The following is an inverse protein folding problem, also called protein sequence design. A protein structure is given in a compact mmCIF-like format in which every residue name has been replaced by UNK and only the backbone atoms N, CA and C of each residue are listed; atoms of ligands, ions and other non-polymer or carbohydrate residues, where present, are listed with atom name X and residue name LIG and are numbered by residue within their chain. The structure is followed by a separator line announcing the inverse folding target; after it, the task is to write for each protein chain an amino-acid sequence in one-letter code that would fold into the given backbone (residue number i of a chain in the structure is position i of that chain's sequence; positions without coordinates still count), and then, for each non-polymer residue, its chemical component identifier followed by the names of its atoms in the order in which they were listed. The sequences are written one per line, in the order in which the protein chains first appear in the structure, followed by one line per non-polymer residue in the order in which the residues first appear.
data_IF_457132912615
#
_entry.id   IF_457132912615
#
_cell.length_a   1.000
_cell.length_b   1.000
_cell.length_c   1.000
_cell.angle_alpha   90.00
_cell.angle_beta   90.00
_cell.angle_gamma   90.00
#
_symmetry.space_group_name_H-M   'P 1'
#
loop_
_entity.id
_entity.type
_entity.pdbx_description
1 polymer ?
#
# COMPACT_ATOMS: atom_id res chain seq x y z
N UNK A 1 3.96 -2.26 29.56
CA UNK A 1 3.90 -3.90 29.97
C UNK A 1 4.14 -5.09 29.14
N UNK A 2 4.96 -5.34 29.51
CA UNK A 2 5.64 -6.82 28.89
C UNK A 2 4.36 -7.74 29.01
N UNK A 3 3.62 -8.21 27.68
CA UNK A 3 2.85 -8.93 27.79
C UNK A 3 3.69 -10.58 27.61
N UNK A 4 3.72 -11.25 28.85
CA UNK A 4 4.53 -12.33 28.72
C UNK A 4 3.99 -13.66 27.57
N UNK A 5 4.71 -14.28 27.02
CA UNK A 5 4.40 -14.86 25.94
C UNK A 5 3.76 -16.21 26.81
N UNK A 6 2.72 -16.34 26.55
CA UNK A 6 2.72 -17.80 27.38
C UNK A 6 2.66 -19.29 26.96
N UNK A 7 3.21 -19.13 25.06
CA UNK A 7 3.73 -20.34 24.48
C UNK A 7 4.94 -20.42 23.58
N UNK A 8 6.16 -21.17 24.09
CA UNK A 8 7.56 -21.08 23.61
C UNK A 8 7.13 -20.64 21.58
N UNK A 9 6.66 -21.10 21.35
CA UNK A 9 6.16 -20.72 19.87
C UNK A 9 4.54 -20.11 19.40
N UNK A 10 4.50 -19.49 20.13
CA UNK A 10 3.79 -18.43 19.52
C UNK A 10 4.04 -17.58 18.94
N UNK A 11 3.32 -17.52 17.37
CA UNK A 11 4.25 -16.24 16.49
C UNK A 11 3.59 -14.70 17.06
N UNK A 12 4.46 -13.85 16.66
CA UNK A 12 4.17 -12.42 16.88
C UNK A 12 2.47 -12.27 16.06
N UNK A 13 2.25 -12.42 14.78
CA UNK A 13 1.28 -12.29 14.33
C UNK A 13 0.38 -13.12 15.21
N UNK A 14 0.02 -13.98 15.99
CA UNK A 14 -1.25 -14.50 16.64
C UNK A 14 -1.20 -13.29 18.01
N UNK A 15 -0.39 -12.76 18.50
CA UNK A 15 -0.77 -11.64 19.20
C UNK A 15 -1.42 -10.79 18.60
N UNK A 16 -0.61 -10.09 17.59
CA UNK A 16 -1.19 -9.63 16.63
C UNK A 16 -2.86 -9.73 16.24
N UNK A 17 -3.44 -11.01 16.41
CA UNK A 17 -4.81 -11.22 15.80
C UNK A 17 -5.90 -10.55 16.72
N UNK A 18 -5.19 -11.56 17.87
CA UNK A 18 -5.79 -10.80 19.30
C UNK A 18 -6.17 -9.47 19.70
N UNK A 19 -4.64 -8.59 19.43
CA UNK A 19 -5.31 -7.21 19.72
C UNK A 19 -6.21 -6.54 18.43
N UNK A 20 -6.05 -6.91 17.34
CA UNK A 20 -6.86 -6.89 16.18
C UNK A 20 -8.08 -6.89 16.41
N UNK A 21 -8.58 -8.49 16.92
CA UNK A 21 -10.03 -8.62 17.18
C UNK A 21 -10.38 -8.12 18.20
N UNK A 22 -9.81 -7.83 19.32
CA UNK A 22 -10.16 -6.70 20.57
C UNK A 22 -10.34 -5.54 20.67
N UNK A 23 -9.33 -4.94 19.37
CA UNK A 23 -9.98 -3.26 18.94
C UNK A 23 -11.02 -3.64 18.08
N UNK A 24 -11.35 -4.54 16.89
CA UNK A 24 -12.79 -4.12 16.11
C UNK A 24 -13.73 -4.68 16.99
N UNK A 25 -13.98 -5.54 18.19
CA UNK A 25 -14.92 -6.57 18.79
C UNK A 25 -15.78 -7.04 17.90
N UNK A 26 -16.94 -6.88 18.15
CA UNK A 26 -17.98 -7.83 17.48
C UNK A 26 -18.55 -7.01 15.53
N UNK A 27 -17.72 -6.11 15.47
CA UNK A 27 -18.18 -5.73 14.03
C UNK A 27 -18.07 -6.92 12.90
N UNK A 28 -19.07 -7.12 11.82
CA UNK A 28 -19.02 -7.83 11.17
C UNK A 28 -18.29 -7.87 10.01
N UNK A 29 -19.11 -6.44 9.49
CA UNK A 29 -18.37 -5.91 7.82
C UNK A 29 -16.83 -4.98 8.35
N UNK A 30 -15.50 -5.45 8.19
CA UNK A 30 -14.28 -4.79 8.20
C UNK A 30 -13.65 -4.35 7.22
N UNK A 31 -13.22 -3.18 7.03
CA UNK A 31 -12.07 -2.50 5.44
C UNK A 31 -10.67 -2.62 6.13
N UNK A 32 -9.89 -3.51 6.21
CA UNK A 32 -8.35 -3.42 6.63
C UNK A 32 -7.83 -3.13 5.33
N UNK A 33 -7.46 -1.60 5.73
CA UNK A 33 -6.92 -0.09 4.72
C UNK A 33 -5.21 -0.50 5.04
N UNK A 34 -4.69 -0.41 4.19
CA UNK A 34 -3.48 -0.14 3.93
C UNK A 34 -3.06 1.62 3.26
N UNK A 35 -2.26 2.45 3.10
CA UNK A 35 -1.52 3.51 2.02
C UNK A 35 -0.75 3.06 1.33
N UNK A 36 -0.28 3.61 0.81
CA UNK A 36 0.98 3.36 -0.58
C UNK A 36 1.21 4.95 -1.19
N UNK A 37 2.30 5.29 -1.35
CA UNK A 37 2.71 6.67 -1.87
C UNK A 37 3.32 6.01 -2.61
N UNK A 38 2.52 6.84 -4.56
CA UNK A 38 3.53 6.47 -5.27
C UNK A 38 4.22 7.24 -5.81
N UNK A 39 5.08 7.60 -5.00
CA UNK A 39 6.25 8.86 -5.23
C UNK A 39 7.53 8.27 -6.18
N UNK A 40 8.03 7.00 -6.54
CA UNK A 40 9.15 6.12 -7.33
C UNK A 40 8.85 5.09 -7.15
N UNK A 41 9.74 3.98 -7.64
CA UNK A 41 9.96 2.39 -7.03
C UNK A 41 9.28 1.80 -6.60
N UNK A 42 7.96 0.97 -6.84
CA UNK A 42 7.87 0.27 -5.51
C UNK A 42 8.85 -0.72 -5.13
N UNK A 43 8.69 -1.17 -3.61
CA UNK A 43 10.20 -2.08 -2.91
C UNK A 43 9.21 -2.97 -2.15
N UNK A 44 9.94 -4.30 -1.72
CA UNK A 44 9.47 -5.61 -1.31
C UNK A 44 9.16 -4.93 -0.01
N UNK A 45 9.58 -4.15 0.92
CA UNK A 45 9.00 -3.57 2.04
C UNK A 45 7.26 -2.90 2.03
N UNK A 46 7.50 -2.95 0.77
CA UNK A 46 5.81 -2.12 0.45
C UNK A 46 4.86 -3.50 -0.04
N UNK A 47 5.61 -5.12 -0.15
CA UNK A 47 4.87 -5.51 -0.59
C UNK A 47 4.35 -6.29 0.84
N UNK A 48 5.34 -6.34 1.80
CA UNK A 48 5.34 -6.47 3.37
C UNK A 48 4.51 -6.08 4.31
N UNK A 49 4.18 -4.53 4.34
CA UNK A 49 3.45 -3.88 4.71
C UNK A 49 2.48 -3.65 4.42
N UNK A 50 1.92 -3.47 3.61
CA UNK A 50 1.10 -2.74 3.02
C UNK A 50 -0.03 -3.87 2.41
N UNK A 51 0.63 -4.85 1.49
CA UNK A 51 0.13 -5.57 1.34
C UNK A 51 -0.32 -7.47 1.72
N UNK A 52 0.78 -7.52 2.11
CA UNK A 52 0.71 -9.19 2.59
C UNK A 52 0.35 -8.94 4.03
N UNK A 53 0.85 -8.37 5.28
CA UNK A 53 0.18 -8.02 6.58
C UNK A 53 -1.53 -7.99 6.13
N UNK A 54 -1.60 -7.27 5.33
CA UNK A 54 -3.09 -6.92 5.32
C UNK A 54 -4.30 -8.27 4.98
N UNK A 55 -3.73 -8.36 4.13
CA UNK A 55 -3.91 -9.65 3.39
C UNK A 55 -4.37 -10.94 4.37
N UNK A 56 -3.29 -11.31 5.23
CA UNK A 56 -3.43 -11.94 5.90
C UNK A 56 -4.29 -11.88 7.43
N UNK A 57 -4.26 -10.41 7.51
CA UNK A 57 -5.60 -10.24 8.81
C UNK A 57 -6.99 -10.16 7.80
N UNK A 58 -7.27 -9.85 6.60
CA UNK A 58 -8.10 -10.17 5.95
C UNK A 58 -8.61 -11.98 6.08
N UNK A 59 -7.80 -12.70 5.41
CA UNK A 59 -7.93 -14.18 5.44
C UNK A 59 -8.28 -14.61 6.99
N UNK A 60 -7.46 -14.32 7.61
CA UNK A 60 -8.11 -14.29 9.37
C UNK A 60 -9.19 -13.81 9.83
N UNK A 61 -9.48 -12.66 9.46
CA UNK A 61 -10.97 -12.40 10.06
C UNK A 61 -12.05 -13.29 9.06
N UNK A 62 -11.67 -13.41 7.95
CA UNK A 62 -12.54 -14.36 7.44
C UNK A 62 -12.92 -16.08 7.59
N UNK A 63 -11.86 -16.23 8.11
CA UNK A 63 -12.25 -17.55 8.73
C UNK A 63 -12.69 -17.51 9.85
N UNK A 64 -13.15 -16.26 10.30
CA UNK A 64 -14.18 -15.92 11.95
C UNK A 64 -15.25 -15.75 11.49
N UNK A 65 -15.66 -15.78 10.10
CA UNK A 65 -16.66 -15.95 9.71
C UNK A 65 -17.03 -13.78 9.66
N UNK A 66 -16.55 -13.09 9.61
CA UNK A 66 -16.78 -11.51 9.55
C UNK A 66 -16.16 -11.59 7.39
N UNK A 67 -17.10 -10.27 7.18
CA UNK A 67 -17.09 -9.42 5.94
C UNK A 67 -15.80 -8.81 6.21
N UNK A 68 -14.78 -9.13 5.93
CA UNK A 68 -13.45 -8.75 5.88
C UNK A 68 -12.77 -8.22 4.82
N UNK A 69 -12.92 -7.28 4.03
CA UNK A 69 -12.44 -6.56 2.71
C UNK A 69 -11.13 -5.75 2.96
N UNK A 70 -10.29 -6.18 1.78
CA UNK A 70 -8.90 -5.40 1.68
C UNK A 70 -8.82 -4.12 1.27
N UNK A 71 -8.63 -3.19 1.56
CA UNK A 71 -8.33 -1.93 0.71
C UNK A 71 -6.93 -1.37 0.81
N UNK A 72 -6.33 -1.14 -0.49
CA UNK A 72 -5.73 0.22 -0.92
C UNK A 72 -5.30 1.58 -0.99
N UNK A 73 -5.17 2.39 -0.41
CA UNK A 73 -5.30 4.30 -0.74
C UNK A 73 -4.08 4.10 -1.72
N UNK A 74 -4.27 4.56 -2.97
CA UNK A 74 -2.86 5.27 -3.63
C UNK A 74 -2.55 6.67 -3.47
N UNK A 75 -1.36 6.86 -2.60
CA UNK A 75 -1.30 8.25 -2.14
C UNK A 75 -0.95 9.45 -3.68
N UNK A 76 -2.19 9.92 -4.53
CA UNK A 76 -2.00 10.13 -6.25
C UNK A 76 -1.39 12.02 -5.40
N UNK A 77 -2.39 12.55 -4.40
CA UNK A 77 -2.33 13.90 -4.51
C UNK A 77 -0.87 14.45 -3.66
N UNK A 78 -0.04 13.69 -3.21
CA UNK A 78 1.21 13.84 -2.48
C UNK A 78 2.22 14.77 -3.07
N UNK A 79 2.62 15.27 -2.23
CA UNK A 79 3.78 15.93 -3.55
C UNK A 79 5.15 15.52 -4.13
N UNK A 80 5.10 16.12 -5.08
CA UNK A 80 6.37 15.50 -5.85
C UNK A 80 7.67 16.43 -5.17
N UNK A 81 8.69 15.65 -4.35
CA UNK A 81 9.72 16.44 -3.46
C UNK A 81 10.60 16.53 -4.26
N UNK A 82 11.05 16.46 -5.40
CA UNK A 82 12.21 16.62 -6.55
C UNK A 82 13.74 15.91 -5.91
N UNK A 83 14.07 14.57 -5.05
CA UNK A 83 14.47 14.23 -4.35
C UNK A 83 15.58 14.18 -5.79
N UNK A 84 17.07 13.88 -5.32
CA UNK A 84 17.96 13.48 -6.51
C UNK A 84 17.88 12.21 -6.85
N UNK A 85 17.10 10.89 -6.81
CA UNK A 85 16.94 9.62 -6.98
C UNK A 85 15.79 9.75 -7.86
N UNK A 86 14.82 10.81 -7.53
CA UNK A 86 13.77 11.15 -8.66
C UNK A 86 13.67 11.91 -9.52
N UNK A 87 14.29 12.92 -9.72
CA UNK A 87 14.91 13.86 -10.53
C UNK A 87 15.54 12.78 -11.51
N UNK A 88 16.70 11.94 -11.23
CA UNK A 88 17.24 10.77 -12.14
C UNK A 88 16.76 10.08 -12.73
N UNK A 89 15.48 9.91 -12.50
CA UNK A 89 14.43 8.96 -13.77
C UNK A 89 14.05 9.44 -14.52
N UNK A 90 14.18 11.13 -14.68
CA UNK A 90 13.84 12.03 -15.74
C UNK A 90 14.91 11.57 -17.26
N UNK A 91 14.60 11.66 -18.65
CA UNK A 91 15.35 10.49 -19.31
C UNK A 91 15.53 11.89 -20.35
N UNK A 92 14.21 12.49 -20.42
CA UNK A 92 14.23 13.52 -21.56
C UNK A 92 14.43 15.26 -21.07
N UNK A 93 14.47 15.30 -19.82
CA UNK A 93 14.19 16.57 -19.07
C UNK A 93 14.50 16.40 -17.73
N UNK A 94 15.11 17.84 -16.86
CA UNK A 94 15.05 17.99 -15.51
C UNK A 94 13.75 17.97 -14.81
N UNK A 95 13.60 16.93 -14.29
CA UNK A 95 12.37 17.01 -13.39
C UNK A 95 12.16 18.03 -12.25
N UNK A 96 13.68 18.60 -11.79
CA UNK A 96 13.10 19.85 -11.03
C UNK A 96 12.25 20.79 -11.40
N UNK A 97 11.89 20.71 -12.55
CA UNK A 97 10.55 21.93 -12.49
C UNK A 97 9.21 21.18 -12.36
N UNK A 98 9.12 20.11 -11.84
CA UNK A 98 7.85 19.26 -11.48
C UNK A 98 7.94 19.91 -10.21
N UNK A 99 9.19 19.92 -9.21
CA UNK A 99 9.05 20.19 -7.73
C UNK A 99 7.66 20.84 -7.33
N UNK A 100 6.73 20.46 -6.01
CA UNK A 100 5.92 20.62 -5.54
C UNK A 100 4.56 20.37 -6.36
N UNK A 101 4.78 19.47 -7.52
CA UNK A 101 3.30 19.27 -8.16
C UNK A 101 3.13 17.88 -7.27
N UNK A 102 1.90 17.52 -7.71
CA UNK A 102 1.30 15.96 -7.16
C UNK A 102 1.78 15.52 -7.70
N UNK A 103 2.08 14.06 -7.52
CA UNK A 103 2.31 13.15 -7.81
C UNK A 103 1.64 12.75 -9.26
N UNK A 104 0.18 12.68 -8.82
CA UNK A 104 -0.51 12.29 -10.62
C UNK A 104 -0.60 13.64 -11.83
N UNK A 105 0.08 14.65 -11.51
CA UNK A 105 0.93 15.79 -11.79
C UNK A 105 1.60 15.95 -12.54
N UNK A 106 2.81 15.53 -12.19
CA UNK A 106 4.23 14.61 -12.58
C UNK A 106 4.30 14.40 -14.05
N UNK A 107 4.88 14.51 -14.92
CA UNK A 107 4.64 13.58 -16.19
C UNK A 107 5.44 12.16 -15.73
N UNK A 108 5.25 11.07 -17.10
CA UNK A 108 6.01 10.24 -17.11
C UNK A 108 7.49 10.67 -16.84
N UNK A 109 8.21 9.94 -16.64
CA UNK A 109 9.99 10.39 -16.38
C UNK A 109 10.36 9.79 -17.74
N UNK A 110 9.88 8.60 -18.32
CA UNK A 110 10.24 7.95 -19.88
C UNK A 110 9.46 8.45 -20.95
N UNK A 111 8.11 8.44 -20.51
CA UNK A 111 7.28 8.73 -21.22
C UNK A 111 6.06 7.83 -22.00
N UNK A 112 5.88 6.23 -21.21
CA UNK A 112 5.43 5.46 -22.04
C UNK A 112 4.14 5.21 -21.29
N UNK A 113 4.15 5.88 -20.06
CA UNK A 113 2.93 5.95 -19.38
C UNK A 113 2.08 7.26 -19.60
N UNK A 114 0.72 7.84 -18.64
CA UNK A 114 0.05 9.10 -19.23
C UNK A 114 0.91 9.97 -18.19
N UNK A 115 1.38 9.51 -16.64
CA UNK A 115 1.88 10.12 -15.44
C UNK A 115 2.87 9.39 -14.39
N UNK A 116 3.45 9.81 -13.51
CA UNK A 116 4.32 9.34 -12.97
C UNK A 116 4.16 8.28 -11.79
N UNK A 117 2.46 8.48 -11.59
CA UNK A 117 2.22 7.34 -10.76
C UNK A 117 1.89 6.31 -11.28
N UNK A 118 1.48 6.15 -12.76
CA UNK A 118 1.35 5.04 -13.72
C UNK A 118 2.68 4.57 -13.92
N UNK A 119 3.64 5.21 -14.31
CA UNK A 119 4.93 4.34 -14.48
C UNK A 119 5.22 3.14 -13.28
N UNK A 120 5.28 4.18 -12.25
CA UNK A 120 5.84 3.02 -10.98
C UNK A 120 4.81 2.58 -10.00
N UNK A 121 3.54 2.28 -10.82
CA UNK A 121 2.62 1.75 -10.64
C UNK A 121 2.40 0.40 -11.00
N UNK A 122 2.76 0.38 -12.06
CA UNK A 122 2.58 -0.37 -13.42
C UNK A 122 3.27 -2.22 -12.83
N UNK A 123 4.22 -1.55 -12.81
CA UNK A 123 5.36 -3.16 -12.11
C UNK A 123 5.00 -3.54 -10.91
N UNK A 124 4.44 -3.21 -10.01
CA UNK A 124 3.75 -3.91 -8.39
C UNK A 124 2.25 -4.18 -8.84
N UNK A 125 1.57 -2.90 -8.98
CA UNK A 125 0.01 -2.57 -9.05
C UNK A 125 -0.71 -3.60 -10.33
N UNK A 126 -0.10 -3.35 -11.19
CA UNK A 126 -0.33 -3.70 -12.16
C UNK A 126 -0.46 -5.17 -12.77
N UNK A 127 0.14 -6.33 -11.46
CA UNK A 127 0.15 -8.19 -11.31
C UNK A 127 0.07 -7.99 -10.05
N UNK A 128 -0.71 -7.17 -9.27
CA UNK A 128 -0.53 -7.39 -8.05
C UNK A 128 -1.67 -8.53 -7.37
N UNK A 129 -3.15 -8.73 -8.29
CA UNK A 129 -4.24 -9.00 -8.54
C UNK A 129 -3.56 -10.99 -8.92
N UNK A 130 -2.24 -11.36 -9.49
CA UNK A 130 -1.97 -12.50 -9.37
C UNK A 130 -1.68 -13.27 -8.20
N UNK A 131 -0.67 -12.50 -7.48
CA UNK A 131 -0.64 -13.52 -5.91
C UNK A 131 -1.45 -12.58 -4.81
N UNK A 132 -1.93 -11.90 -4.98
CA UNK A 132 -2.72 -11.06 -3.85
C UNK A 132 -4.19 -10.39 -3.99
N UNK A 133 -5.15 -11.81 -4.58
CA UNK A 133 -6.15 -11.55 -5.28
C UNK A 133 -6.92 -11.07 -4.33
N UNK A 134 -8.24 -9.35 -5.10
CA UNK A 134 -9.27 -9.21 -4.37
C UNK A 134 -9.07 -7.76 -3.59
N UNK A 135 -7.85 -6.70 -3.21
CA UNK A 135 -7.64 -5.90 -3.18
C UNK A 135 -8.43 -4.53 -3.50
N UNK A 136 -9.38 -3.99 -2.70
CA UNK A 136 -9.68 -2.65 -3.60
C UNK A 136 -9.08 -1.31 -3.45
N UNK A 137 -8.36 -1.52 -4.71
CA UNK A 137 -7.13 -0.42 -4.73
C UNK A 137 -8.26 0.69 -5.00
N UNK A 138 -7.89 2.53 -4.03
CA UNK A 138 -8.57 3.43 -4.29
C UNK A 138 -7.31 4.58 -4.93
N UNK A 139 -8.02 5.56 -4.86
CA UNK A 139 -7.01 6.96 -5.48
C UNK A 139 -7.14 8.14 -4.39
N UNK A 140 -6.40 8.88 -4.06
CA UNK A 140 -6.45 9.97 -3.64
C UNK A 140 -7.39 11.07 -4.40
N UNK A 141 -7.59 10.64 -5.50
CA UNK A 141 -8.14 11.75 -7.12
C UNK A 141 -9.24 11.30 -6.99
N UNK A 142 -9.76 9.79 -7.05
CA UNK A 142 -11.00 9.48 -7.51
C UNK A 142 -12.49 9.35 -6.35
N UNK A 143 -11.70 10.42 -5.02
CA UNK A 143 -12.74 10.99 -4.13
C UNK A 143 -13.07 11.88 -3.46
#
# INVERSE_FOLDING_TARGET
MCVARWDALTHWYDDLLVEAKAYVGEKRDLVINAGLSVSGLQHVGRLRGEITLSQLLTHSFRDHRRNALQSLVLYTQDEWKAKETQVAQFTKEDGRKYAGRRLIDVPDPVGCHANWVEHFWQDFGGVLDRFAPGIRTVTTTDT
#
